data_IF_467730530814
#
_entry.id   IF_467730530814
#
_cell.length_a   1.000
_cell.length_b   1.000
_cell.length_c   1.000
_cell.angle_alpha   90.00
_cell.angle_beta   90.00
_cell.angle_gamma   90.00
#
_symmetry.space_group_name_H-M   'P 1'
#
loop_
_entity.id
_entity.type
_entity.pdbx_description
1 polymer ?
#
# COMPACT_ATOMS: atom_id res chain seq x y z
N UNK A 1 -26.98 18.55 -6.22
CA UNK A 1 -25.92 19.34 -5.98
C UNK A 1 -24.95 18.52 -7.14
N UNK A 2 -24.12 19.08 -8.24
CA UNK A 2 -23.60 18.84 -8.99
C UNK A 2 -21.84 18.57 -8.31
N UNK A 3 -21.32 17.12 -8.43
CA UNK A 3 -19.88 16.69 -7.27
C UNK A 3 -19.02 18.54 -8.91
N UNK A 4 -18.21 18.62 -7.80
CA UNK A 4 -17.13 19.31 -7.99
C UNK A 4 -15.85 18.56 -8.82
N UNK A 5 -15.33 19.09 -10.08
CA UNK A 5 -14.51 18.63 -10.45
C UNK A 5 -12.81 18.39 -9.96
N UNK A 6 -11.81 17.32 -10.30
CA UNK A 6 -10.85 17.12 -9.83
C UNK A 6 -10.07 17.94 -10.73
N UNK A 7 -9.29 19.45 -10.29
CA UNK A 7 -8.25 20.35 -10.97
C UNK A 7 -6.84 19.26 -11.21
N UNK A 8 -6.07 19.04 -12.34
CA UNK A 8 -4.65 18.95 -12.17
C UNK A 8 -3.80 19.81 -11.81
N UNK A 9 -3.83 20.63 -10.48
CA UNK A 9 -2.69 21.69 -10.79
C UNK A 9 -1.41 21.38 -10.30
N UNK A 10 -1.12 20.35 -9.27
CA UNK A 10 0.07 19.97 -8.85
C UNK A 10 0.54 18.44 -9.28
N UNK A 11 1.73 18.27 -9.67
CA UNK A 11 2.34 16.91 -9.41
C UNK A 11 1.07 15.63 -8.19
N UNK A 12 1.06 14.56 -8.78
CA UNK A 12 0.00 13.66 -8.06
C UNK A 12 1.20 12.92 -7.20
N UNK A 13 1.39 12.28 -6.00
CA UNK A 13 2.17 11.53 -5.43
C UNK A 13 1.49 10.82 -4.04
N UNK A 14 1.55 9.43 -4.38
CA UNK A 14 0.97 8.55 -3.49
C UNK A 14 2.08 8.00 -2.23
N UNK A 15 1.63 8.27 -0.70
CA UNK A 15 2.22 8.41 0.26
C UNK A 15 1.24 7.58 1.09
N UNK A 16 1.82 7.12 2.16
CA UNK A 16 1.13 6.41 3.60
C UNK A 16 1.50 6.08 4.63
N UNK A 17 1.44 5.95 5.50
CA UNK A 17 1.70 5.30 7.38
C UNK A 17 1.68 4.00 7.15
N UNK A 18 3.08 3.55 7.55
CA UNK A 18 3.12 2.44 8.04
C UNK A 18 3.88 2.52 9.52
N UNK A 19 3.97 1.15 9.96
CA UNK A 19 4.68 0.83 11.50
C UNK A 19 3.65 0.04 12.21
N UNK A 20 4.38 -0.47 13.32
CA UNK A 20 3.91 -1.00 14.72
C UNK A 20 2.36 -0.50 14.83
N UNK A 21 1.82 -0.97 15.74
CA UNK A 21 -0.01 -0.79 16.27
C UNK A 21 0.38 0.13 17.17
N UNK A 22 -0.72 1.07 17.88
CA UNK A 22 -0.23 2.15 18.40
C UNK A 22 1.34 3.04 18.77
N UNK A 23 1.87 3.39 17.37
CA UNK A 23 2.65 4.26 17.01
C UNK A 23 2.17 5.47 16.67
N UNK A 24 0.61 5.73 16.53
CA UNK A 24 0.07 7.20 16.05
C UNK A 24 0.01 7.57 14.64
N UNK A 25 -0.29 5.90 13.55
CA UNK A 25 0.11 6.62 12.17
C UNK A 25 -1.22 7.07 11.53
N UNK A 26 -2.51 6.82 12.47
CA UNK A 26 -3.77 7.41 12.05
C UNK A 26 -4.00 8.38 12.53
N UNK A 27 -2.72 9.27 13.93
CA UNK A 27 -3.48 10.22 14.36
C UNK A 27 -2.03 11.36 13.69
N UNK A 28 -1.04 10.64 12.95
CA UNK A 28 -0.09 11.70 12.18
C UNK A 28 -1.00 11.75 10.81
N UNK A 29 -1.63 10.79 10.05
CA UNK A 29 -2.66 11.22 9.27
C UNK A 29 -3.85 12.30 9.57
N UNK A 30 -4.32 12.53 10.55
CA UNK A 30 -4.69 13.51 11.04
C UNK A 30 -4.36 14.75 10.81
N UNK A 31 -3.03 14.96 12.01
CA UNK A 31 -2.68 15.91 11.87
C UNK A 31 -1.90 16.46 10.62
N UNK A 32 -2.02 15.81 9.58
CA UNK A 32 -1.04 15.71 8.14
C UNK A 32 -2.33 16.33 7.26
N UNK A 33 -3.30 16.56 7.24
CA UNK A 33 -4.84 16.77 7.11
C UNK A 33 -5.33 18.02 7.67
N UNK A 34 -5.03 18.27 8.62
CA UNK A 34 -5.47 19.50 9.40
C UNK A 34 -4.27 20.87 9.69
N UNK A 35 -2.79 20.34 9.57
CA UNK A 35 -2.06 21.31 9.46
C UNK A 35 -1.50 21.90 8.13
N UNK A 36 -1.80 20.62 7.06
CA UNK A 36 -1.83 21.36 5.69
C UNK A 36 -3.06 21.66 4.89
N UNK A 37 -4.39 21.27 5.47
CA UNK A 37 -5.84 22.10 5.15
C UNK A 37 -5.66 23.21 5.64
N UNK A 38 -5.06 23.71 6.63
CA UNK A 38 -4.93 25.19 7.65
C UNK A 38 -4.49 26.17 6.17
N UNK A 39 -3.23 25.23 5.70
CA UNK A 39 -2.42 26.55 4.75
C UNK A 39 -2.89 26.15 3.02
N UNK A 40 -2.98 25.49 2.85
CA UNK A 40 -3.52 24.86 1.46
C UNK A 40 -4.50 24.97 0.82
N UNK A 41 -5.62 24.69 1.89
CA UNK A 41 -6.80 24.17 1.69
C UNK A 41 -7.48 22.94 1.87
N UNK A 42 -8.39 22.41 1.57
CA UNK A 42 -8.63 21.07 1.51
C UNK A 42 -9.28 20.42 3.30
N UNK A 43 -9.58 19.02 2.63
CA UNK A 43 -11.01 18.92 3.83
C UNK A 43 -10.04 18.29 5.12
N UNK A 44 -9.88 19.00 5.94
CA UNK A 44 -9.42 18.41 7.83
C UNK A 44 -10.37 17.08 8.09
N UNK A 45 -9.42 16.35 8.68
CA UNK A 45 -10.42 14.72 9.05
C UNK A 45 -9.44 14.73 10.52
N UNK A 46 -10.64 14.48 11.31
CA UNK A 46 -10.41 13.96 12.33
C UNK A 46 -9.91 12.59 12.36
N UNK A 47 -9.56 12.18 13.88
CA UNK A 47 -9.32 10.60 13.77
C UNK A 47 -10.08 9.77 13.87
N UNK A 48 -11.18 9.68 14.29
CA UNK A 48 -12.51 9.47 14.34
C UNK A 48 -13.37 9.10 13.06
N UNK A 49 -13.32 10.29 11.83
CA UNK A 49 -13.19 10.10 10.47
C UNK A 49 -12.62 9.53 9.66
N UNK A 50 -11.00 9.31 10.06
CA UNK A 50 -10.31 8.12 9.44
C UNK A 50 -10.67 6.59 9.63
N UNK A 51 -10.63 6.42 11.13
CA UNK A 51 -11.25 4.85 11.89
C UNK A 51 -12.73 4.63 11.86
N UNK A 52 -13.42 5.23 10.83
CA UNK A 52 -14.76 4.96 10.59
C UNK A 52 -15.71 3.75 11.10
N UNK A 53 -14.87 2.70 10.55
CA UNK A 53 -15.96 1.14 10.98
C UNK A 53 -16.07 1.04 12.76
N UNK A 54 -16.95 0.54 12.92
CA UNK A 54 -17.66 0.54 14.35
C UNK A 54 -16.74 -0.54 15.15
N UNK A 55 -16.07 -1.69 14.02
CA UNK A 55 -14.89 -2.26 15.12
C UNK A 55 -14.09 -1.61 15.07
N UNK A 56 -13.51 -0.54 14.07
CA UNK A 56 -12.19 0.23 14.74
C UNK A 56 -12.37 0.83 15.75
N UNK A 57 -13.28 1.83 15.40
CA UNK A 57 -13.56 2.67 16.96
C UNK A 57 -13.50 1.53 17.84
N UNK A 58 -14.48 0.57 18.16
CA UNK A 58 -14.71 -0.52 19.11
C UNK A 58 -13.42 -1.11 19.70
N UNK A 59 -12.59 -1.23 19.21
CA UNK A 59 -11.03 -1.70 19.01
C UNK A 59 -9.87 -0.69 19.03
N UNK A 60 -10.09 0.86 18.66
CA UNK A 60 -9.23 1.81 18.90
C UNK A 60 -7.99 1.18 17.85
N UNK A 61 -8.40 0.33 16.82
CA UNK A 61 -7.30 0.06 16.00
C UNK A 61 -7.62 0.24 13.94
N UNK A 62 -6.63 0.15 13.58
CA UNK A 62 -6.92 0.64 12.02
C UNK A 62 -7.25 -1.02 11.25
N UNK A 63 -8.55 -1.06 11.10
CA UNK A 63 -8.18 -2.51 10.21
C UNK A 63 -8.58 -2.25 8.85
N UNK A 64 -9.11 -1.43 8.07
CA UNK A 64 -8.83 -1.54 6.69
C UNK A 64 -8.13 -0.19 6.20
N UNK A 65 -7.76 0.13 4.95
CA UNK A 65 -6.95 1.36 4.29
C UNK A 65 -8.10 2.58 4.36
N UNK A 66 -7.51 3.76 4.94
CA UNK A 66 -8.19 4.55 4.78
C UNK A 66 -7.68 5.61 3.82
N UNK A 67 -7.93 6.59 2.96
CA UNK A 67 -7.62 7.12 1.58
C UNK A 67 -7.50 8.61 2.32
N UNK A 68 -7.00 9.49 2.26
CA UNK A 68 -7.23 11.07 2.52
C UNK A 68 -6.11 11.96 1.45
N UNK A 69 -6.26 13.25 1.36
CA UNK A 69 -5.95 13.94 0.80
C UNK A 69 -5.53 15.07 1.13
N UNK A 70 -4.23 15.81 1.01
CA UNK A 70 -3.68 17.44 1.37
C UNK A 70 -2.80 17.50 -0.01
N UNK A 71 -2.39 18.77 0.37
CA UNK A 71 -1.46 19.89 -0.29
C UNK A 71 -0.16 19.75 0.34
N UNK A 72 0.76 20.74 -0.35
CA UNK A 72 1.96 21.04 0.05
C UNK A 72 2.18 21.95 -0.62
N UNK A 73 3.17 23.01 -0.76
CA UNK A 73 3.22 24.40 -1.65
C UNK A 73 3.31 23.72 -3.33
N UNK A 74 4.30 22.51 -2.96
CA UNK A 74 4.48 21.87 -4.35
C UNK A 74 4.18 21.01 -5.14
N UNK A 75 3.20 19.81 -4.35
CA UNK A 75 2.59 18.74 -4.80
C UNK A 75 0.93 18.24 -3.88
N UNK A 76 0.27 17.49 -4.56
CA UNK A 76 -0.89 16.80 -4.38
C UNK A 76 -0.61 15.60 -4.03
N UNK A 77 -0.81 15.60 -3.05
CA UNK A 77 -0.86 14.00 -1.84
C UNK A 77 -2.02 13.15 -1.69
N UNK A 78 -2.00 12.23 -2.86
CA UNK A 78 -3.06 10.82 -1.75
C UNK A 78 -1.92 10.04 -0.58
N UNK A 79 -2.85 9.78 0.26
CA UNK A 79 -2.39 9.53 1.58
C UNK A 79 -3.21 8.02 2.02
N UNK A 80 -2.77 7.04 2.02
CA UNK A 80 -3.33 5.65 2.54
C UNK A 80 -3.02 5.36 3.84
N UNK A 81 -3.63 5.62 4.76
CA UNK A 81 -3.32 5.43 6.17
C UNK A 81 -3.22 3.21 6.36
N UNK A 82 -2.79 2.90 6.56
CA UNK A 82 -2.22 1.40 6.94
C UNK A 82 -2.89 1.22 8.35
N UNK A 83 -3.02 -0.19 8.48
CA UNK A 83 -3.38 -0.72 9.54
C UNK A 83 -2.04 -1.35 10.27
N UNK A 84 -1.94 -1.25 11.25
CA UNK A 84 -0.51 -1.62 12.17
C UNK A 84 -0.40 -3.02 13.05
N UNK A 85 -2.14 -3.65 12.73
CA UNK A 85 -1.55 -4.99 13.55
C UNK A 85 -1.36 -6.19 12.48
N UNK A 86 -0.70 -7.02 13.38
CA UNK A 86 -0.36 -8.11 12.39
C UNK A 86 -1.65 -8.80 12.03
N UNK A 87 -2.71 -8.98 12.33
CA UNK A 87 -3.75 -9.85 12.11
C UNK A 87 -4.70 -9.02 10.55
N UNK A 88 -3.77 -8.02 9.89
CA UNK A 88 -4.61 -6.85 9.14
C UNK A 88 -3.43 -6.75 8.44
N UNK A 89 -2.42 -7.90 8.16
CA UNK A 89 -0.98 -7.73 7.36
C UNK A 89 -1.57 -7.20 5.64
N UNK A 90 -2.59 -8.02 5.58
CA UNK A 90 -3.14 -7.89 3.63
C UNK A 90 -3.75 -6.83 3.45
N UNK A 91 -4.24 -5.99 4.37
CA UNK A 91 -4.44 -4.41 4.04
C UNK A 91 -3.64 -3.43 3.90
N UNK A 92 -2.63 -3.79 4.83
CA UNK A 92 -1.02 -3.47 4.70
C UNK A 92 -0.29 -3.87 3.45
N UNK A 93 -0.34 -4.80 2.83
CA UNK A 93 0.40 -5.00 1.72
C UNK A 93 -0.21 -4.22 0.77
N UNK A 94 -1.72 -3.87 0.89
CA UNK A 94 -2.61 -3.77 -0.59
C UNK A 94 -2.27 -2.61 -0.42
N UNK A 95 -2.40 -1.29 0.68
CA UNK A 95 -2.00 -0.11 0.88
C UNK A 95 -0.69 0.10 0.53
N UNK A 96 0.58 -0.38 0.74
CA UNK A 96 1.71 -0.15 0.61
C UNK A 96 2.39 -0.45 -1.03
N UNK A 97 1.29 -1.13 -1.28
CA UNK A 97 1.74 -1.45 -3.43
C UNK A 97 1.38 -0.23 -4.03
N UNK A 98 0.50 1.02 -3.30
CA UNK A 98 -0.21 1.98 -4.10
C UNK A 98 0.53 3.17 -3.71
N UNK A 99 1.96 2.97 -3.24
CA UNK A 99 2.72 3.90 -2.67
C UNK A 99 3.88 4.38 -3.59
N UNK A 100 4.37 5.55 -3.43
CA UNK A 100 5.32 6.17 -4.03
C UNK A 100 6.44 6.21 -3.33
N UNK A 101 6.28 6.10 -2.29
CA UNK A 101 7.03 6.17 -0.91
C UNK A 101 6.01 6.42 0.14
N UNK A 102 6.36 6.07 1.04
CA UNK A 102 6.14 5.32 2.76
C UNK A 102 6.71 6.18 3.81
N UNK A 103 5.27 6.39 4.62
CA UNK A 103 6.27 7.32 5.99
C UNK A 103 6.16 6.08 7.14
N UNK A 104 7.17 5.94 7.31
CA UNK A 104 7.15 4.83 8.83
C UNK A 104 7.36 5.50 9.97
N UNK A 105 6.04 5.06 10.53
CA UNK A 105 5.78 5.90 11.72
C UNK A 105 6.33 4.96 13.19
N UNK A 106 7.57 5.59 13.66
CA UNK A 106 8.15 4.61 14.47
C UNK A 106 7.86 5.52 15.92
N UNK A 107 7.43 5.34 17.49
CA UNK A 107 7.41 5.41 18.09
C UNK A 107 8.76 6.24 19.40
N UNK A 108 9.39 7.28 19.75
CA UNK A 108 10.15 7.39 20.27
C UNK A 108 10.56 7.21 21.23
N UNK A 109 9.52 7.04 22.38
CA UNK A 109 9.64 6.49 23.54
C UNK A 109 9.94 4.64 23.31
N UNK A 110 9.08 4.00 22.19
CA UNK A 110 9.07 2.48 22.45
C UNK A 110 10.10 1.90 21.60
N UNK A 111 10.90 2.98 20.98
CA UNK A 111 11.58 2.32 19.36
C UNK A 111 11.19 1.22 18.33
N UNK A 112 11.90 0.71 17.92
CA UNK A 112 11.30 -0.47 16.40
C UNK A 112 10.84 -1.53 17.00
N UNK A 113 9.27 -1.73 16.68
CA UNK A 113 8.57 -2.48 17.47
C UNK A 113 8.87 -3.88 16.49
N UNK A 114 8.18 -5.34 16.57
CA UNK A 114 7.98 -6.29 15.75
C UNK A 114 7.57 -6.04 14.41
N UNK A 115 5.99 -5.27 14.18
CA UNK A 115 5.44 -4.82 12.85
C UNK A 115 6.49 -3.77 12.45
N UNK A 116 7.03 -3.28 13.13
CA UNK A 116 8.15 -1.87 12.09
C UNK A 116 8.66 -2.79 11.42
N UNK A 117 9.42 -3.92 11.78
CA UNK A 117 10.40 -4.80 11.13
C UNK A 117 9.51 -5.24 9.46
N UNK A 118 8.45 -5.82 10.29
CA UNK A 118 7.67 -6.52 8.82
C UNK A 118 7.62 -5.69 8.01
N UNK A 119 6.69 -4.44 8.32
CA UNK A 119 6.62 -3.43 7.39
C UNK A 119 7.46 -3.01 6.41
N UNK A 120 8.80 -3.01 7.27
CA UNK A 120 9.78 -2.33 6.44
C UNK A 120 10.01 -3.10 4.92
N UNK A 121 9.79 -4.34 5.35
CA UNK A 121 10.22 -5.61 4.76
C UNK A 121 9.36 -5.60 3.82
N UNK A 122 7.91 -5.79 4.28
CA UNK A 122 6.59 -5.79 2.84
C UNK A 122 6.83 -4.78 2.44
N UNK A 123 7.09 -2.91 2.84
CA UNK A 123 7.10 -2.37 1.80
C UNK A 123 8.24 -2.38 0.89
N UNK A 124 9.35 -2.92 0.87
CA UNK A 124 10.54 -3.65 -0.05
C UNK A 124 9.91 -4.20 -0.86
N UNK A 125 9.61 -5.34 -0.42
CA UNK A 125 8.76 -6.20 -1.42
C UNK A 125 7.65 -5.79 -2.45
N UNK A 126 6.71 -5.12 -1.98
CA UNK A 126 5.50 -4.77 -2.75
C UNK A 126 6.68 -3.64 -3.55
N UNK A 127 7.72 -2.90 -3.17
CA UNK A 127 8.15 -1.92 -4.61
C UNK A 127 7.99 -0.60 -4.27
N UNK A 128 7.93 -0.37 -2.91
CA UNK A 128 7.64 0.85 -2.04
C UNK A 128 9.44 1.41 -2.53
N UNK A 129 9.62 2.56 -3.11
CA UNK A 129 11.25 2.61 -3.18
C UNK A 129 11.30 3.92 -2.69
N UNK A 130 10.69 5.15 -1.98
CA UNK A 130 11.47 5.49 -0.80
C UNK A 130 10.92 5.45 0.47
N UNK A 131 11.23 5.46 1.60
CA UNK A 131 10.86 5.83 3.02
C UNK A 131 11.13 6.77 3.63
N UNK A 132 10.56 7.52 4.68
CA UNK A 132 10.96 8.71 5.18
C UNK A 132 10.59 8.67 6.47
N UNK A 133 11.13 8.54 7.48
CA UNK A 133 10.67 8.48 8.64
C UNK A 133 9.99 9.47 10.09
N UNK A 134 8.92 9.23 10.46
CA UNK A 134 8.80 10.33 11.81
C UNK A 134 8.60 9.44 13.37
N UNK A 135 9.64 9.92 13.79
CA UNK A 135 9.86 9.57 15.03
C UNK A 135 8.40 10.33 15.71
N UNK A 136 7.17 9.77 16.30
CA UNK A 136 6.27 10.37 16.64
C UNK A 136 6.10 9.71 18.49
N UNK A 137 5.87 10.85 19.19
CA UNK A 137 5.12 10.56 20.35
C UNK A 137 6.67 11.27 21.16
N UNK A 138 7.59 12.38 20.51
CA UNK A 138 8.66 12.85 20.93
C UNK A 138 8.04 13.85 22.63
N UNK A 139 7.21 14.23 22.45
CA UNK A 139 6.52 14.94 23.74
C UNK A 139 6.50 13.94 25.12
N UNK A 140 6.69 12.62 24.96
CA UNK A 140 6.96 11.45 25.62
C UNK A 140 8.66 11.46 26.35
N UNK A 141 9.45 11.87 25.13
CA UNK A 141 11.15 11.58 26.09
C UNK A 141 11.76 12.86 25.82
N UNK A 142 12.37 12.78 27.15
CA UNK A 142 12.96 13.82 27.90
C UNK A 142 14.35 13.89 27.77
N UNK A 143 14.74 12.59 27.39
CA UNK A 143 16.08 12.21 27.18
C UNK A 143 16.65 12.60 25.65
N UNK A 144 17.38 13.37 25.05
CA UNK A 144 17.66 13.48 23.67
C UNK A 144 18.94 11.91 23.69
N UNK A 145 19.60 11.86 24.18
CA UNK A 145 20.32 10.34 23.93
C UNK A 145 19.09 9.00 23.60
N UNK A 146 18.43 9.08 24.16
CA UNK A 146 17.38 8.21 23.90
C UNK A 146 16.76 8.40 22.47
N UNK A 147 16.58 9.53 21.90
CA UNK A 147 16.19 9.68 20.66
C UNK A 147 16.98 9.68 19.59
N UNK A 148 18.09 9.60 20.21
CA UNK A 148 19.17 9.10 19.25
C UNK A 148 19.87 8.02 19.19
N UNK A 149 19.86 7.49 20.46
CA UNK A 149 19.53 5.76 20.20
C UNK A 149 18.46 5.35 19.32
N UNK A 150 17.09 5.39 19.35
CA UNK A 150 16.06 5.16 18.47
C UNK A 150 16.26 5.72 16.88
N UNK A 151 16.81 6.52 16.68
CA UNK A 151 17.19 7.22 15.51
C UNK A 151 18.06 5.99 14.96
N UNK A 152 19.32 5.80 15.35
CA UNK A 152 20.33 5.00 14.91
C UNK A 152 19.80 3.31 14.30
N UNK A 153 18.76 3.04 15.81
CA UNK A 153 18.09 1.71 15.50
C UNK A 153 17.44 1.70 14.23
N UNK A 154 16.73 2.84 14.18
CA UNK A 154 16.15 2.62 13.03
C UNK A 154 17.14 3.03 11.89
N UNK A 155 17.77 3.74 11.63
CA UNK A 155 18.47 3.42 10.12
C UNK A 155 19.56 2.11 9.97
N UNK A 156 19.83 1.41 10.74
CA UNK A 156 20.46 0.04 10.78
C UNK A 156 19.25 -1.19 9.88
N UNK A 157 17.82 -0.83 10.77
CA UNK A 157 16.81 -1.51 10.54
C UNK A 157 16.96 -0.88 9.07
N UNK A 158 16.68 -0.13 8.52
CA UNK A 158 16.91 0.00 6.98
C UNK A 158 17.48 -0.50 6.11
N UNK A 159 18.72 -0.02 6.43
CA UNK A 159 19.98 -0.54 5.79
C UNK A 159 19.70 -2.26 5.86
N UNK A 160 19.64 -2.98 6.62
CA UNK A 160 18.98 -4.08 7.18
C UNK A 160 18.14 -4.73 5.45
N UNK A 161 17.15 -4.04 5.58
CA UNK A 161 16.17 -4.03 4.20
C UNK A 161 16.72 -3.30 3.04
N UNK A 162 18.08 -2.97 2.94
CA UNK A 162 18.08 -2.27 1.45
C UNK A 162 17.10 -1.15 1.21
N UNK A 163 17.22 -0.21 2.54
CA UNK A 163 16.90 1.14 2.21
C UNK A 163 18.55 1.36 2.35
N UNK A 164 18.34 2.96 2.48
CA UNK A 164 19.56 4.01 2.18
C UNK A 164 19.14 4.68 4.00
N UNK A 165 19.73 3.63 4.96
CA UNK A 165 19.75 4.28 6.43
C UNK A 165 20.20 6.03 6.45
N UNK A 166 21.39 5.90 5.98
CA UNK A 166 22.29 7.36 6.54
C UNK A 166 21.77 8.03 5.84
N UNK A 167 20.61 7.91 4.66
CA UNK A 167 20.10 8.81 4.03
C UNK A 167 18.63 9.40 3.82
N UNK A 168 18.01 8.51 4.57
CA UNK A 168 16.49 8.30 4.73
C UNK A 168 16.59 9.71 5.52
N UNK A 169 15.79 10.76 5.48
CA UNK A 169 15.31 11.61 6.65
C UNK A 169 14.35 11.30 7.89
N UNK A 170 14.32 11.88 8.85
CA UNK A 170 13.84 11.58 10.09
C UNK A 170 13.52 12.61 10.68
N UNK A 171 12.39 12.95 10.83
CA UNK A 171 12.07 14.00 11.52
C UNK A 171 11.15 13.60 13.23
N UNK A 172 11.66 14.06 13.84
CA UNK A 172 11.02 13.91 15.36
C UNK A 172 10.36 15.04 15.58
N UNK A 173 8.96 14.38 16.22
CA UNK A 173 7.57 15.07 16.34
C UNK A 173 6.46 14.42 16.96
N UNK A 174 5.66 14.91 17.19
CA UNK A 174 4.42 14.74 17.94
C UNK A 174 3.07 14.89 17.10
N UNK A 175 2.78 14.06 16.57
CA UNK A 175 1.42 14.57 15.99
C UNK A 175 0.00 14.63 16.64
N UNK A 176 -0.03 14.39 18.03
CA UNK A 176 -0.73 14.28 18.79
C UNK A 176 -0.91 16.24 19.36
N UNK A 177 0.35 16.59 19.44
CA UNK A 177 0.93 18.01 19.77
C UNK A 177 0.17 19.48 18.88
N UNK A 178 0.51 18.53 17.23
CA UNK A 178 0.19 19.21 16.21
C UNK A 178 -1.33 19.26 15.96
N UNK A 179 -1.72 18.20 16.17
CA UNK A 179 -3.52 18.47 16.48
C UNK A 179 -4.37 19.31 17.61
N UNK A 180 -3.38 19.42 18.84
CA UNK A 180 -3.98 19.93 19.59
C UNK A 180 -3.72 21.82 19.26
N UNK A 181 -2.81 21.68 18.29
CA UNK A 181 -2.62 23.21 17.72
C UNK A 181 -0.98 24.18 18.06
N UNK A 182 0.05 22.86 19.09
CA UNK A 182 0.68 23.54 19.25
C UNK A 182 1.96 24.07 17.42
N UNK A 183 2.66 25.28 18.36
CA UNK A 183 3.05 25.28 17.02
C UNK A 183 4.75 24.89 17.43
N UNK A 184 5.09 24.44 17.90
CA UNK A 184 6.45 24.00 18.78
C UNK A 184 7.31 23.01 17.38
N UNK A 185 8.23 23.09 17.61
CA UNK A 185 9.41 22.10 16.68
C UNK A 185 8.81 20.88 16.68
N UNK A 186 8.15 20.15 17.89
CA UNK A 186 7.72 19.16 17.75
C UNK A 186 5.89 19.03 17.34
N UNK A 187 5.65 20.29 17.57
CA UNK A 187 4.24 20.30 17.22
C UNK A 187 3.81 20.08 15.53
N UNK A 188 3.28 21.22 15.52
CA UNK A 188 2.60 21.60 13.99
C UNK A 188 4.21 21.86 12.54
N UNK A 189 5.11 22.60 13.79
CA UNK A 189 6.13 22.54 13.03
C UNK A 189 6.91 21.24 12.31
N UNK A 190 6.27 20.21 13.18
CA UNK A 190 7.42 19.12 12.82
C UNK A 190 6.41 18.15 11.06
N UNK A 191 5.46 18.53 11.45
CA UNK A 191 4.30 18.05 10.04
C UNK A 191 4.90 19.04 9.10
N UNK A 192 5.11 20.13 9.38
CA UNK A 192 5.86 21.28 8.09
C UNK A 192 7.16 20.48 7.20
N UNK A 193 8.20 19.90 8.51
CA UNK A 193 9.66 19.44 8.62
C UNK A 193 9.14 18.14 7.43
N UNK A 194 8.11 17.20 8.02
CA UNK A 194 7.79 15.78 7.47
C UNK A 194 7.42 16.29 5.69
N UNK A 195 6.19 17.18 5.27
CA UNK A 195 5.98 17.37 3.91
C UNK A 195 6.75 17.80 3.18
N UNK A 196 8.35 18.84 4.07
CA UNK A 196 8.80 19.32 3.28
C UNK A 196 10.28 18.35 2.56
N UNK A 197 10.62 16.85 3.90
CA UNK A 197 10.68 15.87 3.44
C UNK A 197 10.36 15.06 2.24
N UNK A 198 9.29 14.72 2.37
CA UNK A 198 8.20 14.36 1.23
C UNK A 198 8.19 15.09 -0.23
N UNK A 199 8.82 16.29 0.25
CA UNK A 199 8.57 17.06 -0.97
C UNK A 199 10.08 16.94 -1.98
N UNK A 200 11.36 16.70 -1.27
CA UNK A 200 12.66 17.18 -1.72
C UNK A 200 13.31 15.84 -1.88
N UNK A 201 12.82 14.34 -1.05
CA UNK A 201 13.45 13.39 -1.04
C UNK A 201 12.52 12.28 -1.94
N UNK A 202 11.35 12.03 -2.26
CA UNK A 202 11.05 11.43 -3.16
C UNK A 202 10.96 12.10 -4.40
N UNK A 203 11.16 11.77 -5.54
CA UNK A 203 11.11 11.94 -6.48
C UNK A 203 9.62 11.99 -7.20
N UNK A 204 9.23 13.07 -7.97
CA UNK A 204 8.01 12.72 -8.78
C UNK A 204 8.44 11.17 -9.54
N UNK A 205 7.18 10.86 -9.36
CA UNK A 205 6.99 9.40 -9.99
C UNK A 205 6.64 9.26 -11.61
N UNK A 206 7.82 8.57 -12.26
CA UNK A 206 7.18 8.39 -13.40
C UNK A 206 6.02 7.69 -13.97
N UNK A 207 4.97 8.14 -14.29
CA UNK A 207 4.00 7.23 -14.78
C UNK A 207 3.38 6.34 -16.02
N UNK A 208 3.11 5.10 -15.87
CA UNK A 208 3.08 4.38 -17.41
C UNK A 208 1.87 4.81 -17.99
N UNK A 209 1.92 6.28 -18.51
CA UNK A 209 0.57 6.66 -19.09
C UNK A 209 0.06 5.83 -20.31
N UNK A 210 1.37 5.57 -21.54
CA UNK A 210 1.06 5.19 -22.59
C UNK A 210 0.51 3.48 -22.56
N UNK A 211 1.10 3.07 -21.52
CA UNK A 211 0.25 1.67 -21.48
C UNK A 211 -0.67 1.36 -21.77
N UNK A 212 -1.19 0.08 -21.67
CA UNK A 212 -2.69 -0.39 -21.67
C UNK A 212 -3.62 -0.08 -20.40
N UNK A 213 -4.80 0.48 -20.05
CA UNK A 213 -5.15 0.72 -18.90
C UNK A 213 -5.31 -0.61 -18.45
N UNK A 214 -5.18 -0.63 -16.63
CA UNK A 214 -4.40 -1.91 -15.42
C UNK A 214 -4.92 -0.96 -14.02
N UNK A 215 -6.05 -1.61 -13.47
CA UNK A 215 -5.94 -1.17 -12.00
C UNK A 215 -6.62 -2.76 -11.02
N UNK A 216 -6.40 -2.35 -10.72
CA UNK A 216 -6.53 -3.61 -9.19
C UNK A 216 -7.44 -3.24 -8.71
N UNK A 217 -8.27 -4.14 -8.35
CA UNK A 217 -9.04 -3.67 -7.83
C UNK A 217 -8.93 -4.34 -5.82
N UNK A 218 -9.01 -2.34 -5.30
CA UNK A 218 -8.78 -2.60 -3.29
C UNK A 218 -10.25 -2.95 -3.02
N UNK A 219 -11.37 -2.38 -3.28
CA UNK A 219 -12.41 -2.09 -2.64
C UNK A 219 -13.77 -2.41 -3.76
N UNK A 220 -14.84 -2.44 -3.03
CA UNK A 220 -16.26 -2.64 -4.16
C UNK A 220 -17.62 -1.74 -3.23
N UNK A 221 -17.91 -0.91 -3.89
CA UNK A 221 -19.22 -0.33 -3.05
C UNK A 221 -20.53 -0.27 -3.98
N UNK A 222 -21.55 -0.65 -3.41
CA UNK A 222 -22.90 0.14 -4.22
C UNK A 222 -23.44 1.51 -3.78
N UNK A 223 -23.22 2.19 -4.47
CA UNK A 223 -23.99 3.36 -4.64
C UNK A 223 -25.60 3.67 -5.23
N UNK A 224 -26.03 3.65 -3.74
CA UNK A 224 -27.82 4.33 -4.59
C UNK A 224 -28.18 5.30 -5.57
N UNK A 225 -28.60 4.58 -6.89
CA UNK A 225 -29.08 5.29 -7.84
C UNK A 225 -27.77 5.59 -9.02
N UNK A 226 -26.74 4.95 -8.50
CA UNK A 226 -25.64 5.07 -9.47
C UNK A 226 -24.58 3.73 -10.04
N UNK A 227 -25.10 2.58 -9.29
CA UNK A 227 -24.77 1.56 -9.56
C UNK A 227 -23.13 1.09 -8.64
N UNK A 228 -22.48 0.22 -9.09
CA UNK A 228 -21.31 -0.26 -8.59
C UNK A 228 -20.12 0.25 -8.88
N UNK A 229 -19.37 0.74 -7.67
CA UNK A 229 -17.94 1.21 -7.66
C UNK A 229 -16.93 -0.09 -7.37
N UNK A 230 -15.49 0.41 -8.05
CA UNK A 230 -14.70 -0.30 -8.16
C UNK A 230 -13.62 0.89 -7.34
N UNK A 231 -12.76 0.67 -6.51
CA UNK A 231 -11.45 1.35 -6.38
C UNK A 231 -10.30 0.84 -6.44
N UNK A 232 -9.52 2.08 -6.56
CA UNK A 232 -8.19 1.14 -6.45
C UNK A 232 -7.12 2.27 -7.26
N UNK A 233 -5.78 2.10 -7.15
CA UNK A 233 -5.14 2.76 -8.03
C UNK A 233 -4.74 2.08 -9.74
N UNK A 234 -4.69 3.05 -10.38
CA UNK A 234 -4.40 2.69 -11.94
C UNK A 234 -2.88 2.15 -11.88
N UNK A 235 -2.95 1.03 -12.30
CA UNK A 235 -1.18 1.05 -12.24
C UNK A 235 -0.83 1.22 -13.64
N UNK A 236 -1.23 1.43 -14.76
CA UNK A 236 -0.76 1.55 -16.01
C UNK A 236 -1.74 2.30 -16.69
N UNK A 237 -1.54 2.94 -17.97
CA UNK A 237 -2.48 3.11 -18.87
C UNK A 237 -3.19 4.89 -18.62
N UNK A 238 -4.42 4.71 -19.33
CA UNK A 238 -5.68 5.67 -19.37
C UNK A 238 -6.95 5.15 -19.09
N UNK A 239 -7.90 5.27 -18.29
CA UNK A 239 -9.19 5.11 -18.42
C UNK A 239 -10.44 6.16 -19.01
N UNK A 240 -11.47 6.30 -19.51
CA UNK A 240 -12.06 6.86 -19.40
C UNK A 240 -13.56 7.07 -19.47
N UNK A 241 -14.38 7.79 -19.00
CA UNK A 241 -16.20 7.81 -19.04
C UNK A 241 -16.71 7.26 -20.65
N UNK A 242 -17.13 5.78 -20.66
CA UNK A 242 -17.67 5.32 -21.82
C UNK A 242 -16.57 4.24 -22.60
N UNK A 243 -15.34 4.34 -22.25
CA UNK A 243 -14.40 2.65 -22.35
C UNK A 243 -15.36 1.62 -22.02
N UNK A 244 -15.30 0.57 -22.72
CA UNK A 244 -15.33 -0.50 -22.35
C UNK A 244 -14.06 -1.73 -22.05
N UNK A 245 -14.25 -2.24 -20.97
CA UNK A 245 -13.02 -3.00 -19.99
C UNK A 245 -13.50 -4.46 -19.56
N UNK A 246 -12.64 -5.06 -19.31
CA UNK A 246 -12.98 -6.32 -18.96
C UNK A 246 -12.22 -5.90 -16.93
N UNK A 247 -13.64 -6.78 -15.97
CA UNK A 247 -13.10 -7.68 -15.14
C UNK A 247 -12.19 -9.17 -14.88
N UNK A 248 -10.93 -8.95 -14.82
CA UNK A 248 -10.39 -9.74 -14.81
C UNK A 248 -9.72 -10.92 -13.75
N UNK A 249 -9.75 -11.85 -13.71
CA UNK A 249 -9.42 -12.73 -12.45
C UNK A 249 -10.56 -13.59 -11.60
N UNK A 250 -10.01 -14.16 -10.73
CA UNK A 250 -10.91 -15.08 -9.24
C UNK A 250 -12.05 -15.92 -10.06
N UNK A 251 -12.87 -15.07 -10.87
CA UNK A 251 -14.10 -15.32 -11.50
C UNK A 251 -13.78 -15.39 -13.24
N UNK A 252 -14.71 -16.00 -13.89
CA UNK A 252 -15.21 -15.83 -15.37
C UNK A 252 -14.66 -14.06 -15.67
N UNK A 253 -13.80 -13.99 -16.67
CA UNK A 253 -13.47 -12.74 -17.46
C UNK A 253 -14.97 -12.04 -17.94
N UNK A 254 -15.60 -10.64 -17.59
CA UNK A 254 -16.63 -9.98 -17.89
C UNK A 254 -16.55 -8.88 -18.53
N UNK A 255 -17.04 -8.38 -19.15
CA UNK A 255 -17.00 -6.85 -19.77
C UNK A 255 -17.96 -6.39 -19.69
N UNK A 256 -17.47 -4.49 -19.24
CA UNK A 256 -18.41 -3.49 -18.99
C UNK A 256 -17.99 -2.29 -19.23
N UNK A 257 -18.55 -1.08 -19.00
CA UNK A 257 -18.59 0.10 -19.56
C UNK A 257 -18.65 1.03 -18.46
N UNK A 258 -17.27 1.94 -18.44
CA UNK A 258 -17.39 3.19 -17.44
C UNK A 258 -18.29 3.92 -17.51
N UNK A 259 -18.92 4.33 -16.68
CA UNK A 259 -19.92 5.32 -16.97
C UNK A 259 -19.36 6.45 -16.15
N UNK A 260 -18.82 6.38 -15.21
CA UNK A 260 -17.66 7.81 -14.44
C UNK A 260 -16.30 6.91 -13.55
N UNK A 261 -15.46 8.18 -13.22
CA UNK A 261 -14.12 8.03 -12.90
C UNK A 261 -14.69 9.18 -11.65
N UNK A 262 -14.07 8.87 -10.34
CA UNK A 262 -13.94 9.71 -9.27
C UNK A 262 -12.65 9.77 -8.48
N UNK A 263 -12.24 10.78 -7.89
CA UNK A 263 -11.08 10.90 -6.79
C UNK A 263 -11.48 12.03 -5.85
N UNK A 264 -11.44 11.52 -4.81
CA UNK A 264 -11.97 12.07 -3.28
C UNK A 264 -12.90 12.68 -3.91
N UNK A 265 -13.92 12.01 -4.21
CA UNK A 265 -15.58 12.40 -4.50
C UNK A 265 -15.37 13.53 -5.48
N UNK A 266 -14.51 13.72 -6.33
CA UNK A 266 -14.71 14.55 -6.96
C UNK A 266 -14.54 14.14 -8.56
N UNK A 267 -15.31 14.41 -9.45
CA UNK A 267 -15.77 14.06 -11.00
C UNK A 267 -14.21 14.20 -12.05
N UNK A 268 -13.54 13.41 -12.26
CA UNK A 268 -12.68 12.59 -13.46
C UNK A 268 -13.38 12.76 -14.97
N UNK A 269 -12.80 13.77 -15.68
CA UNK A 269 -12.86 13.15 -17.35
C UNK A 269 -12.36 11.95 -17.76
N UNK A 270 -10.79 12.04 -16.52
CA UNK A 270 -10.44 9.99 -17.62
C UNK A 270 -9.51 10.14 -15.84
N UNK A 271 -9.34 9.10 -15.59
CA UNK A 271 -8.20 8.52 -14.59
C UNK A 271 -6.86 8.10 -15.18
N UNK A 272 -5.77 8.30 -14.75
CA UNK A 272 -4.62 7.89 -15.61
C UNK A 272 -3.90 7.14 -14.07
N UNK A 273 -2.46 6.77 -15.21
CA UNK A 273 -1.61 6.06 -13.86
C UNK A 273 -1.22 6.44 -12.69
N UNK A 274 -1.03 6.29 -11.74
CA UNK A 274 -0.63 6.53 -10.35
C UNK A 274 -2.00 7.57 -9.74
N UNK A 275 -3.36 8.07 -10.44
CA UNK A 275 -4.69 8.22 -9.57
C UNK A 275 -5.21 7.07 -8.87
N UNK A 276 -5.41 7.66 -7.75
CA UNK A 276 -6.42 6.25 -6.80
C UNK A 276 -7.59 6.99 -7.02
N UNK A 277 -8.80 5.76 -7.48
CA UNK A 277 -9.86 6.36 -8.35
C UNK A 277 -10.99 5.39 -7.79
N UNK A 278 -12.49 5.85 -8.26
CA UNK A 278 -13.43 4.49 -7.76
C UNK A 278 -14.38 4.82 -9.31
N UNK A 279 -14.20 3.80 -9.64
CA UNK A 279 -14.96 3.64 -11.36
C UNK A 279 -16.12 2.95 -11.21
N UNK A 280 -16.78 3.87 -11.91
CA UNK A 280 -18.33 3.24 -11.80
C UNK A 280 -18.35 2.29 -12.95
N UNK A 281 -19.20 1.09 -13.09
CA UNK A 281 -19.27 0.29 -13.83
C UNK A 281 -21.15 -0.35 -14.13
N UNK A 282 -20.92 0.22 -15.49
CA UNK A 282 -22.75 -0.30 -16.06
C UNK A 282 -23.05 -1.93 -15.54
N UNK A 283 -24.05 -2.07 -15.12
CA UNK A 283 -24.66 -3.57 -15.26
C UNK A 283 -23.97 -4.21 -14.58
N UNK A 284 -23.09 -3.89 -13.77
CA UNK A 284 -21.99 -4.90 -12.73
C UNK A 284 -22.90 -4.85 -11.37
N UNK A 285 -23.39 -5.97 -11.05
CA UNK A 285 -23.50 -6.05 -9.45
C UNK A 285 -22.58 -6.12 -8.46
N UNK A 286 -22.73 -5.23 -7.26
CA UNK A 286 -21.48 -5.82 -5.93
C UNK A 286 -21.20 -7.41 -6.24
N UNK A 287 -21.62 -7.96 -6.31
CA UNK A 287 -21.35 -9.57 -6.09
C UNK A 287 -20.25 -10.60 -7.60
N UNK A 288 -21.14 -9.51 -8.38
CA UNK A 288 -20.11 -10.01 -9.67
C UNK A 288 -18.17 -9.29 -10.03
N UNK A 289 -18.25 -8.59 -8.82
CA UNK A 289 -16.76 -8.07 -8.72
C UNK A 289 -16.17 -8.01 -7.35
N UNK A 290 -14.99 -8.68 -7.30
CA UNK A 290 -14.49 -8.76 -5.77
C UNK A 290 -12.94 -7.80 -5.90
N UNK A 291 -12.55 -7.79 -4.54
CA UNK A 291 -11.06 -7.32 -4.24
C UNK A 291 -10.28 -8.88 -4.51
N UNK A 292 -9.33 -7.98 -5.46
CA UNK A 292 -8.16 -9.01 -6.32
C UNK A 292 -8.29 -9.60 -7.76
N UNK A 293 -9.40 -9.08 -8.15
CA UNK A 293 -9.59 -8.82 -9.83
C UNK A 293 -8.85 -7.28 -9.81
N UNK A 294 -8.73 -7.35 -11.54
CA UNK A 294 -8.07 -6.16 -11.86
C UNK A 294 -9.35 -5.74 -12.83
N UNK A 295 -9.54 -4.50 -13.21
CA UNK A 295 -9.79 -3.84 -14.25
C UNK A 295 -8.93 -3.24 -15.63
N UNK A 296 -8.93 -3.97 -16.34
CA UNK A 296 -8.15 -3.92 -17.21
C UNK A 296 -9.12 -3.37 -19.14
N UNK A 297 -7.96 -3.13 -20.11
CA UNK A 297 -8.38 -2.70 -20.99
C UNK A 297 -8.79 -4.16 -21.84
N UNK A 298 -9.78 -4.16 -22.65
CA UNK A 298 -10.04 -5.24 -23.19
C UNK A 298 -8.80 -6.25 -23.71
N UNK A 299 -8.89 -7.79 -23.37
CA UNK A 299 -7.70 -8.49 -24.20
C UNK A 299 -6.47 -8.18 -23.73
N UNK A 300 -5.94 -7.60 -22.55
CA UNK A 300 -4.77 -6.91 -22.32
C UNK A 300 -3.88 -7.73 -20.98
N UNK A 301 -4.78 -8.68 -20.24
CA UNK A 301 -4.30 -9.50 -19.53
C UNK A 301 -5.16 -10.24 -19.09
N UNK A 302 -4.98 -11.63 -19.04
CA UNK A 302 -5.91 -13.01 -18.69
C UNK A 302 -5.41 -13.38 -17.28
N UNK A 303 -6.35 -14.16 -16.52
CA UNK A 303 -6.33 -14.82 -15.72
C UNK A 303 -5.54 -15.99 -15.57
N UNK A 304 -4.62 -16.22 -15.19
CA UNK A 304 -3.86 -17.92 -15.05
C UNK A 304 -3.53 -18.46 -13.63
N UNK A 305 -3.50 -19.93 -13.73
CA UNK A 305 -3.36 -20.35 -12.47
C UNK A 305 -2.08 -21.09 -12.15
N UNK A 306 -1.40 -21.07 -13.14
CA UNK A 306 -0.13 -21.66 -13.25
C UNK A 306 1.41 -21.07 -13.97
N UNK A 307 2.14 -21.08 -12.81
CA UNK A 307 3.35 -20.01 -13.51
C UNK A 307 4.77 -20.75 -12.91
N UNK A 308 6.05 -20.28 -13.62
CA UNK A 308 7.29 -20.42 -13.48
C UNK A 308 7.84 -18.97 -12.61
N UNK A 309 8.47 -19.63 -11.42
CA UNK A 309 9.05 -18.04 -10.71
C UNK A 309 10.06 -18.30 -10.10
N UNK A 310 11.00 -17.52 -10.11
CA UNK A 310 11.82 -16.96 -9.19
C UNK A 310 11.62 -16.66 -7.64
N UNK A 311 12.14 -17.13 -6.81
CA UNK A 311 11.73 -17.12 -5.17
C UNK A 311 13.01 -16.77 -4.29
N UNK A 312 12.96 -16.01 -3.62
CA UNK A 312 14.27 -15.74 -2.53
C UNK A 312 13.26 -15.89 -1.02
N UNK A 313 14.00 -17.10 -0.14
CA UNK A 313 13.24 -17.52 1.04
C UNK A 313 13.97 -16.82 2.32
N UNK A 314 13.10 -16.12 3.21
CA UNK A 314 13.49 -15.24 3.93
C UNK A 314 14.38 -16.30 4.98
N UNK A 315 15.29 -15.80 5.42
CA UNK A 315 15.94 -16.37 6.39
C UNK A 315 15.58 -15.89 7.79
N UNK A 316 15.76 -16.83 8.83
CA UNK A 316 15.12 -16.80 10.33
C UNK A 316 15.40 -15.50 10.55
N UNK A 317 16.42 -14.76 10.68
CA UNK A 317 16.57 -13.66 11.17
C UNK A 317 16.44 -12.10 10.41
N UNK A 318 15.62 -12.85 9.04
CA UNK A 318 14.84 -11.37 8.02
C UNK A 318 13.64 -11.76 8.88
N UNK A 319 12.79 -12.79 9.99
CA UNK A 319 11.50 -13.02 10.37
C UNK A 319 11.12 -14.22 9.23
N UNK A 320 11.56 -14.82 8.29
CA UNK A 320 11.30 -16.12 7.91
C UNK A 320 10.97 -17.47 8.32
N UNK A 321 11.45 -18.33 7.81
CA UNK A 321 11.53 -19.54 8.36
C UNK A 321 12.60 -19.89 8.97
N UNK A 322 12.67 -20.84 9.89
CA UNK A 322 13.80 -21.44 10.59
C UNK A 322 13.80 -23.34 9.99
N UNK A 323 12.70 -24.15 8.97
CA UNK A 323 12.92 -24.99 8.85
C UNK A 323 12.79 -25.13 7.32
N UNK A 324 13.29 -26.11 6.11
CA UNK A 324 12.87 -26.39 5.02
C UNK A 324 12.16 -26.26 4.25
N UNK A 325 11.18 -26.13 3.55
CA UNK A 325 10.21 -27.18 2.98
C UNK A 325 10.14 -27.42 1.83
N UNK A 326 9.33 -28.39 1.46
CA UNK A 326 9.56 -30.16 0.53
C UNK A 326 8.55 -29.73 -0.60
N UNK A 327 8.62 -30.45 -2.13
CA UNK A 327 7.50 -30.29 -3.15
C UNK A 327 6.12 -30.13 -2.36
N UNK A 328 5.31 -29.52 -2.74
CA UNK A 328 3.58 -29.72 -2.47
C UNK A 328 3.65 -29.03 -1.24
N UNK A 329 4.74 -28.00 -1.08
CA UNK A 329 4.24 -26.63 0.44
C UNK A 329 3.10 -26.14 -0.20
N UNK A 330 2.17 -26.02 0.31
CA UNK A 330 1.00 -25.01 0.44
C UNK A 330 1.02 -23.56 0.72
N UNK A 331 1.48 -22.56 1.13
CA UNK A 331 1.76 -20.99 1.63
C UNK A 331 0.44 -20.20 0.56
N UNK A 332 0.12 -19.28 1.44
CA UNK A 332 -0.57 -17.83 0.34
C UNK A 332 0.42 -17.37 -0.28
N UNK A 333 -0.14 -17.38 -1.51
CA UNK A 333 0.49 -16.02 -2.72
C UNK A 333 -0.14 -14.82 -3.11
N UNK A 334 0.49 -13.75 -1.97
CA UNK A 334 -0.07 -12.59 -2.44
C UNK A 334 0.43 -11.51 -3.48
N UNK A 335 -0.80 -11.20 -4.20
CA UNK A 335 -0.71 -10.24 -5.19
C UNK A 335 -1.66 -9.24 -5.49
N UNK A 336 -0.94 -8.41 -5.90
CA UNK A 336 -0.96 -6.99 -5.98
C UNK A 336 -2.33 -6.86 -4.84
N UNK A 337 -3.92 -7.11 -4.63
CA UNK A 337 -4.49 -6.72 -3.77
C UNK A 337 -5.56 -8.07 -3.15
N UNK A 338 -4.90 -9.49 -3.02
CA UNK A 338 -5.45 -10.48 -3.18
C UNK A 338 -4.39 -11.41 -2.75
N UNK A 339 -4.77 -12.11 -1.77
CA UNK A 339 -3.61 -13.74 -1.52
C UNK A 339 -4.79 -14.78 -2.23
N UNK A 340 -3.88 -15.84 -2.45
CA UNK A 340 -4.15 -17.09 -3.08
C UNK A 340 -3.75 -18.11 -2.71
N UNK A 341 -4.05 -19.38 -2.10
CA UNK A 341 -3.22 -20.46 -2.01
C UNK A 341 -2.56 -21.07 -3.43
N UNK A 342 -1.27 -22.02 -3.46
CA UNK A 342 -0.82 -22.35 -4.38
C UNK A 342 0.33 -23.48 -4.22
N UNK A 343 0.21 -24.26 -4.73
CA UNK A 343 1.12 -25.67 -4.57
C UNK A 343 2.26 -25.43 -5.08
N UNK A 344 3.37 -25.71 -4.61
CA UNK A 344 4.97 -25.05 -4.71
C UNK A 344 5.35 -26.66 -5.09
N UNK A 345 6.30 -26.67 -6.72
CA UNK A 345 6.23 -27.96 -7.49
C UNK A 345 8.23 -27.53 -7.59
N UNK A 346 8.81 -28.22 -7.00
CA UNK A 346 10.28 -28.15 -7.18
C UNK A 346 10.93 -28.80 -8.31
N UNK A 347 11.76 -28.30 -8.72
CA UNK A 347 12.84 -29.11 -9.90
C UNK A 347 13.05 -30.27 -9.22
N UNK A 348 13.30 -30.87 -10.20
CA UNK A 348 13.64 -33.17 -10.05
C UNK A 348 14.73 -32.71 -9.42
N UNK A 349 15.61 -32.02 -9.64
CA UNK A 349 16.94 -32.44 -8.72
C UNK A 349 16.87 -31.74 -7.00
N UNK A 350 16.20 -30.82 -6.88
CA UNK A 350 15.98 -30.39 -5.93
C UNK A 350 14.67 -30.81 -4.57
N UNK A 351 15.18 -31.25 -3.67
CA UNK A 351 14.99 -32.38 -2.71
C UNK A 351 14.00 -31.19 -1.69
N UNK A 352 14.85 -30.19 -1.35
CA UNK A 352 14.04 -29.44 -0.75
C UNK A 352 14.56 -28.06 -0.79
N UNK A 353 14.15 -26.99 -0.01
CA UNK A 353 14.40 -25.69 -0.10
C UNK A 353 14.95 -25.04 1.28
N UNK A 354 15.86 -24.36 1.45
CA UNK A 354 16.22 -23.93 2.52
C UNK A 354 15.66 -22.39 3.43
N UNK A 355 15.96 -21.72 4.40
CA UNK A 355 15.63 -20.22 4.31
C UNK A 355 17.27 -19.66 4.19
N UNK A 356 16.94 -18.55 3.38
CA UNK A 356 18.31 -17.97 2.47
C UNK A 356 18.37 -18.64 1.21
N UNK A 357 17.90 -19.45 0.32
CA UNK A 357 17.70 -20.04 -0.63
C UNK A 357 17.12 -19.29 -1.80
N UNK A 358 17.71 -18.99 -3.13
CA UNK A 358 17.32 -18.26 -4.33
C UNK A 358 16.97 -19.99 -4.80
N UNK A 359 15.60 -19.81 -5.08
CA UNK A 359 14.91 -21.27 -5.89
C UNK A 359 13.79 -21.02 -7.23
N UNK A 360 14.12 -21.48 -8.53
CA UNK A 360 13.19 -21.18 -9.41
C UNK A 360 11.98 -22.70 -9.61
N UNK A 361 10.87 -21.88 -9.02
CA UNK A 361 9.72 -23.04 -9.10
C UNK A 361 8.30 -22.92 -9.94
N UNK A 362 7.66 -23.78 -10.11
CA UNK A 362 6.44 -24.35 -10.53
C UNK A 362 5.41 -23.76 -9.39
N UNK A 363 4.10 -23.27 -9.73
CA UNK A 363 2.98 -22.84 -8.66
C UNK A 363 1.77 -23.24 -9.34
N UNK A 364 1.13 -23.83 -8.36
CA UNK A 364 -0.06 -23.69 -9.69
C UNK A 364 -1.25 -23.64 -8.30
N UNK A 365 -1.73 -22.49 -8.63
CA UNK A 365 -3.11 -21.81 -7.43
C UNK A 365 -3.97 -22.37 -7.62
N UNK A 366 -4.79 -22.51 -6.25
CA UNK A 366 -6.24 -22.73 -6.26
C UNK A 366 -7.52 -22.11 -7.01
N UNK A 367 -7.10 -20.90 -7.33
CA UNK A 367 -7.88 -19.92 -8.13
C UNK A 367 -7.39 -19.27 -8.79
N UNK A 368 -7.79 -18.69 -10.00
CA UNK A 368 -7.36 -18.06 -11.48
C UNK A 368 -6.95 -16.46 -11.00
N UNK A 369 -5.87 -15.79 -11.30
CA UNK A 369 -5.82 -14.51 -11.09
C UNK A 369 -5.26 -14.06 -12.44
N UNK A 370 -5.57 -12.56 -12.12
CA UNK A 370 -4.49 -11.81 -13.28
C UNK A 370 -3.08 -11.38 -13.21
N UNK A 371 -2.63 -12.51 -14.44
CA UNK A 371 -1.19 -12.52 -14.28
C UNK A 371 -0.90 -11.93 -15.65
N UNK A 372 0.53 -11.71 -15.98
CA UNK A 372 1.56 -11.36 -16.88
C UNK A 372 3.18 -11.60 -16.07
N UNK A 373 3.86 -11.94 -16.95
CA UNK A 373 5.36 -12.46 -16.67
C UNK A 373 6.29 -10.63 -16.08
N UNK A 374 7.23 -11.07 -14.98
CA UNK A 374 7.08 -10.10 -14.37
C UNK A 374 6.12 -9.47 -13.07
N UNK A 375 5.33 -10.02 -12.70
CA UNK A 375 4.54 -9.68 -11.13
C UNK A 375 5.11 -10.29 -10.26
N UNK A 376 5.46 -9.49 -9.05
CA UNK A 376 5.89 -9.87 -8.05
C UNK A 376 4.86 -10.07 -7.40
N UNK A 377 5.27 -10.71 -6.23
CA UNK A 377 4.46 -11.73 -4.89
C UNK A 377 5.15 -11.73 -3.74
N UNK A 378 4.72 -11.53 -2.60
CA UNK A 378 4.77 -12.23 -1.46
C UNK A 378 4.56 -13.59 -1.29
N UNK A 379 5.38 -14.52 -0.14
CA UNK A 379 4.94 -15.89 0.41
C UNK A 379 4.58 -15.37 1.41
N UNK A 380 3.54 -16.04 1.95
CA UNK A 380 3.32 -16.08 3.66
C UNK A 380 2.76 -17.33 3.82
N UNK A 381 3.34 -17.49 5.43
CA UNK A 381 2.45 -19.02 6.23
C UNK A 381 2.39 -18.74 7.62
N UNK A 382 1.15 -18.76 8.13
CA UNK A 382 1.24 -18.72 9.69
C UNK A 382 1.13 -17.06 10.43
N UNK A 383 0.65 -16.03 9.26
CA UNK A 383 0.53 -14.52 10.08
C UNK A 383 2.29 -14.15 9.42
N UNK A 384 3.13 -15.09 8.70
CA UNK A 384 4.49 -14.80 8.47
C UNK A 384 4.73 -14.43 7.04
N UNK A 385 5.52 -13.09 6.67
CA UNK A 385 6.32 -13.30 5.43
C UNK A 385 7.39 -14.54 5.15
N UNK A 386 7.35 -15.55 4.56
CA UNK A 386 8.19 -16.89 4.48
C UNK A 386 9.14 -16.51 3.56
N UNK A 387 8.81 -15.32 2.16
CA UNK A 387 9.61 -15.57 0.73
C UNK A 387 8.71 -13.99 0.29
N UNK A 388 9.90 -14.10 -1.07
CA UNK A 388 8.71 -13.06 -1.87
C UNK A 388 9.53 -13.46 -3.70
N UNK A 389 9.02 -13.25 -4.82
CA UNK A 389 9.50 -13.96 -5.99
C UNK A 389 8.82 -12.93 -7.11
N UNK A 390 9.33 -13.32 -7.82
CA UNK A 390 8.62 -12.80 -9.44
C UNK A 390 8.05 -13.89 -10.15
N UNK A 391 6.57 -13.77 -11.06
CA UNK A 391 6.40 -14.14 -12.05
C UNK A 391 7.63 -14.77 -13.35
N UNK A 392 8.11 -15.30 -13.66
CA UNK A 392 9.22 -15.44 -14.73
C UNK A 392 8.54 -15.88 -16.16
N UNK A 393 7.61 -16.74 -16.17
CA UNK A 393 7.24 -17.48 -17.19
C UNK A 393 5.73 -17.61 -16.93
N UNK A 394 4.54 -17.41 -17.63
CA UNK A 394 3.16 -18.23 -17.37
C UNK A 394 3.39 -19.36 -18.12
N UNK A 395 2.17 -20.27 -17.64
CA UNK A 395 2.74 -21.69 -18.26
C UNK A 395 1.04 -22.37 -18.66
N UNK A 396 -0.08 -21.84 -17.80
CA UNK A 396 -1.21 -21.81 -18.07
C UNK A 396 -1.98 -20.94 -17.40
#
# INVERSE_FOLDING_TARGET
MSKAKFERTKPHVNVGTIGHVDHGKTTLTAALTVVQGKKFGGEARAYDQIDNAPEEKARGITIATAHVEYESAARHYAHVDCPGHADYVKNMITGAAQMDGAILVVSAADGPMPQTREHILLARQVGVPYIVVYLNKADMVDDAELLELVEMEVRELLDLYEFPGDDTPIIIGSALKALEGDESEIGSMSIDKLVDALDNFIPEPERAIDGDFLMPVEDVFSISGRGTVATGRIDRGIVKVGDEIEIVGINATTKTIVTGVEMFRKLLDQGQAGDNVGVLLRGTKREDIERGQVLAKSGTIHPHTKFECEVYILKKEEGGRHTPFFKGYRPQFYFRTTDVTGACELPADTEMVMPGDNVTMSVELIVPIAMEDGLRFAIREGGRTVGAGVVTKITE
#
